data_IF_252316806430
#
_entry.id   IF_252316806430
#
_cell.length_a   1.000
_cell.length_b   1.000
_cell.length_c   1.000
_cell.angle_alpha   90.00
_cell.angle_beta   90.00
_cell.angle_gamma   90.00
#
_symmetry.space_group_name_H-M   'P 1'
#
loop_
_entity.id
_entity.type
_entity.pdbx_description
1 polymer ?
#
# COMPACT_ATOMS: atom_id res chain seq x y z
N UNK A 1 9.94 -9.22 8.82
CA UNK A 1 9.60 -8.75 7.62
C UNK A 1 8.88 -9.05 6.74
N UNK A 2 9.57 -10.90 6.37
CA UNK A 2 9.72 -11.88 5.20
C UNK A 2 8.33 -12.13 4.68
N UNK A 3 7.55 -12.79 6.34
CA UNK A 3 5.79 -12.95 5.65
C UNK A 3 5.28 -11.92 4.94
N UNK A 4 5.24 -10.89 6.08
CA UNK A 4 4.04 -9.62 4.97
C UNK A 4 4.45 -9.47 3.66
N UNK A 5 5.51 -9.82 2.93
CA UNK A 5 5.72 -9.42 1.42
C UNK A 5 5.35 -10.73 0.62
N UNK A 6 5.58 -12.13 1.27
CA UNK A 6 5.28 -13.14 0.49
C UNK A 6 3.87 -13.65 0.96
N UNK A 7 2.76 -13.25 1.54
CA UNK A 7 1.86 -13.52 1.34
C UNK A 7 0.79 -12.27 0.75
N UNK A 8 1.71 -11.07 0.11
CA UNK A 8 0.93 -10.05 -1.08
C UNK A 8 0.61 -10.70 -1.84
N UNK A 9 1.33 -11.55 -2.55
CA UNK A 9 0.84 -11.91 -3.55
C UNK A 9 -0.42 -12.98 -4.00
N UNK A 10 -0.58 -13.39 -2.54
CA UNK A 10 -1.97 -14.17 -2.47
C UNK A 10 -2.87 -13.02 -2.32
N UNK A 11 -2.95 -12.49 -1.75
CA UNK A 11 -4.06 -11.07 -0.97
C UNK A 11 -4.42 -9.93 -1.50
N UNK A 12 -3.56 -9.80 -3.00
CA UNK A 12 -3.82 -8.77 -3.43
C UNK A 12 -4.85 -10.03 -4.87
N UNK A 13 -4.70 -10.73 -4.96
CA UNK A 13 -5.59 -11.54 -5.98
C UNK A 13 -6.89 -11.81 -5.26
N UNK A 14 -7.06 -12.14 -4.05
CA UNK A 14 -7.98 -12.46 -3.25
C UNK A 14 -8.85 -10.93 -3.42
N UNK A 15 -7.92 -10.02 -3.24
CA UNK A 15 -8.49 -8.67 -3.12
C UNK A 15 -8.86 -8.06 -1.49
N UNK A 16 -8.25 -8.81 -0.94
CA UNK A 16 -7.93 -8.56 0.80
C UNK A 16 -7.09 -7.83 1.44
N UNK A 17 -6.35 -7.57 0.44
CA UNK A 17 -5.39 -6.23 0.40
C UNK A 17 -4.71 -5.81 -0.66
N UNK A 18 -4.05 -5.00 -0.40
CA UNK A 18 -3.36 -3.88 -1.98
C UNK A 18 -2.13 -3.12 -1.13
N UNK A 19 -1.21 -3.01 -1.55
CA UNK A 19 0.15 -2.64 -1.52
C UNK A 19 0.78 -1.76 -2.78
N UNK A 20 1.09 -0.75 -2.41
CA UNK A 20 1.88 -0.01 -3.44
C UNK A 20 2.98 0.88 -2.93
N UNK A 21 3.88 0.68 -3.84
CA UNK A 21 5.03 1.09 -3.82
C UNK A 21 5.07 2.87 -3.45
N UNK A 22 5.85 3.42 -3.05
CA UNK A 22 6.00 5.36 -2.94
C UNK A 22 7.33 5.22 -3.38
N UNK A 23 7.58 5.74 -4.81
CA UNK A 23 8.77 6.06 -5.48
C UNK A 23 8.66 7.12 -5.39
N UNK A 24 10.23 8.04 -4.92
CA UNK A 24 10.64 8.93 -5.65
C UNK A 24 12.26 9.22 -6.39
N UNK A 25 12.19 10.14 -7.60
CA UNK A 25 13.10 9.59 -8.78
C UNK A 25 13.99 8.04 -8.74
N UNK A 26 13.06 6.85 -8.31
CA UNK A 26 13.38 5.96 -8.80
C UNK A 26 13.74 4.88 -7.50
N UNK A 27 13.92 6.16 -6.51
CA UNK A 27 14.10 5.45 -5.07
C UNK A 27 12.87 5.40 -4.22
N UNK A 28 12.72 3.90 -3.79
CA UNK A 28 11.49 3.86 -2.61
C UNK A 28 11.39 4.52 -1.64
N UNK A 29 10.62 5.20 -1.19
CA UNK A 29 10.73 5.93 0.18
C UNK A 29 9.53 5.70 0.76
N UNK A 30 8.74 4.73 0.75
CA UNK A 30 7.35 4.06 1.58
C UNK A 30 6.47 3.19 0.74
N UNK A 31 5.83 2.65 1.52
CA UNK A 31 4.71 2.08 1.24
C UNK A 31 2.90 2.35 1.36
N UNK A 32 2.02 2.73 0.79
CA UNK A 32 0.76 2.55 1.11
C UNK A 32 -0.17 1.54 1.01
N UNK A 33 -0.32 0.82 2.12
CA UNK A 33 -1.49 -0.31 1.87
C UNK A 33 -2.81 -0.12 2.38
N UNK A 34 -3.63 -0.72 1.44
CA UNK A 34 -5.41 -0.86 1.98
C UNK A 34 -5.42 -2.88 2.08
N UNK A 35 -5.85 -2.62 3.38
CA UNK A 35 -5.77 -4.18 4.06
C UNK A 35 -6.90 -4.69 4.86
N UNK A 36 -7.12 -5.87 4.95
CA UNK A 36 -8.47 -6.16 5.73
C UNK A 36 -9.85 -5.87 5.14
N UNK A 37 -9.51 -6.09 4.13
CA UNK A 37 -10.81 -5.86 2.96
C UNK A 37 -11.80 -6.44 3.55
N UNK A 38 -13.30 -6.33 3.68
CA UNK A 38 -14.11 -7.00 4.12
C UNK A 38 -15.40 -6.43 3.55
N UNK A 39 -16.73 -6.84 2.93
CA UNK A 39 -17.82 -6.25 2.78
C UNK A 39 -17.71 -4.98 2.20
N UNK A 40 -16.21 -4.58 1.46
CA UNK A 40 -15.87 -3.37 0.40
C UNK A 40 -15.43 -2.41 1.42
N UNK A 41 -14.94 -2.56 2.64
CA UNK A 41 -14.90 -1.64 3.31
C UNK A 41 -13.30 -2.21 3.92
N UNK A 42 -11.71 -1.13 3.95
CA UNK A 42 -10.34 -1.82 4.36
C UNK A 42 -10.22 -0.57 5.58
N UNK A 43 -8.59 -1.21 5.83
CA UNK A 43 -7.78 -0.18 6.11
C UNK A 43 -7.07 0.58 5.60
N UNK A 44 -6.53 1.54 5.79
CA UNK A 44 -5.35 2.70 4.59
C UNK A 44 -4.55 2.59 6.07
N UNK A 45 -3.14 1.68 5.62
CA UNK A 45 -1.96 1.78 6.19
C UNK A 45 -0.83 2.94 5.18
N UNK A 46 -0.07 3.11 5.96
CA UNK A 46 0.73 4.19 5.10
C UNK A 46 2.52 4.48 6.05
N UNK A 47 3.67 3.77 5.25
CA UNK A 47 4.74 4.27 5.77
C UNK A 47 5.78 4.94 4.85
N UNK A 48 5.94 6.38 5.26
CA UNK A 48 6.83 7.38 4.46
C UNK A 48 8.29 7.54 5.03
N UNK A 49 9.67 7.45 4.85
CA UNK A 49 10.62 7.67 5.45
C UNK A 49 10.55 9.54 5.55
N UNK A 50 10.89 10.12 6.54
CA UNK A 50 10.99 11.49 7.31
C UNK A 50 12.06 12.22 6.34
N UNK A 51 11.39 13.17 5.86
CA UNK A 51 11.71 14.12 4.79
C UNK A 51 11.39 13.79 3.37
N UNK A 52 10.26 12.85 2.87
CA UNK A 52 9.34 12.78 1.63
C UNK A 52 8.31 13.93 1.89
N UNK A 53 8.42 15.05 1.25
CA UNK A 53 7.59 16.01 1.26
C UNK A 53 5.92 15.26 0.76
N UNK A 54 5.10 15.82 1.44
CA UNK A 54 3.37 15.61 1.75
C UNK A 54 3.31 14.64 0.08
N UNK A 55 2.74 13.37 0.31
CA UNK A 55 2.53 12.63 -0.43
C UNK A 55 0.54 12.88 -0.73
N UNK A 56 0.25 13.31 -1.78
CA UNK A 56 -1.26 13.30 -2.38
C UNK A 56 -1.79 12.37 -2.83
N UNK A 57 -1.82 10.69 -2.18
CA UNK A 57 -2.49 9.66 -3.01
C UNK A 57 -3.97 9.83 -3.23
N UNK A 58 -3.98 9.75 -4.49
CA UNK A 58 -5.95 10.19 -5.17
C UNK A 58 -5.63 9.14 -5.92
N UNK A 59 -6.95 7.97 -5.16
CA UNK A 59 -7.43 6.75 -5.81
C UNK A 59 -8.55 7.01 -7.05
N UNK A 60 -8.02 6.74 -7.91
CA UNK A 60 -9.51 7.05 -8.69
C UNK A 60 -10.11 5.52 -9.16
N UNK A 61 -11.13 5.87 -9.17
CA UNK A 61 -12.39 4.19 -9.23
C UNK A 61 -12.67 4.83 -10.67
N UNK A 62 -12.74 3.33 -11.14
CA UNK A 62 -13.15 3.73 -12.53
C UNK A 62 -15.05 4.23 -12.98
#
# INVERSE_FOLDING_TARGET
MTSWFKSHSYESREGIAYRLAIDLDGRMIGVCDVFGIADGEGEIGYWIEQGGLGLRLRVRGR
#
